data_IF_305618004975
#
_entry.id   IF_305618004975
#
_cell.length_a   1.000
_cell.length_b   1.000
_cell.length_c   1.000
_cell.angle_alpha   90.00
_cell.angle_beta   90.00
_cell.angle_gamma   90.00
#
_symmetry.space_group_name_H-M   'P 1'
#
loop_
_entity.id
_entity.type
_entity.pdbx_description
1 polymer ?
#
# COMPACT_ATOMS: atom_id res chain seq x y z
N UNK A 1 4.45 -1.95 6.41
CA UNK A 1 3.80 -2.83 5.53
C UNK A 1 5.09 -3.78 5.12
N UNK A 2 4.44 -5.20 4.66
CA UNK A 2 5.01 -6.13 4.33
C UNK A 2 5.18 -5.53 2.63
N UNK A 3 6.60 -5.34 2.40
CA UNK A 3 6.89 -4.85 0.59
C UNK A 3 8.36 -4.76 0.17
N UNK A 4 8.63 -6.75 0.18
CA UNK A 4 9.53 -7.22 -0.23
C UNK A 4 9.20 -7.99 -1.53
N UNK A 5 7.96 -8.00 -1.54
CA UNK A 5 7.52 -9.06 -2.78
C UNK A 5 7.54 -8.78 -3.62
N UNK A 6 7.94 -9.51 -5.07
CA UNK A 6 8.45 -8.91 -6.35
C UNK A 6 7.44 -8.16 -6.87
N UNK A 7 6.25 -8.68 -6.96
CA UNK A 7 4.83 -8.18 -7.09
C UNK A 7 4.88 -6.75 -6.94
N UNK A 8 4.71 -6.21 -5.62
CA UNK A 8 5.31 -5.12 -4.77
C UNK A 8 6.24 -4.03 -5.61
N UNK A 9 7.65 -4.54 -5.77
CA UNK A 9 8.52 -3.85 -6.19
C UNK A 9 8.73 -3.80 -7.85
N UNK A 10 7.51 -4.76 -8.30
CA UNK A 10 7.57 -3.90 -10.03
C UNK A 10 5.86 -3.67 -10.38
N UNK A 11 5.72 -2.93 -9.02
CA UNK A 11 3.87 -2.57 -9.65
C UNK A 11 3.77 -1.62 -9.89
N UNK A 12 3.45 -1.16 -11.07
CA UNK A 12 3.29 0.00 -11.63
C UNK A 12 1.73 0.89 -11.79
N UNK A 13 0.71 -0.08 -12.00
CA UNK A 13 -0.99 0.26 -12.22
C UNK A 13 -1.44 -0.45 -11.23
N UNK A 14 -2.63 -0.28 -11.32
CA UNK A 14 -4.10 -1.22 -10.58
C UNK A 14 -4.06 -1.05 -8.99
N UNK A 15 -5.34 -1.90 -8.65
CA UNK A 15 -5.00 -2.34 -7.37
C UNK A 15 -3.98 -2.98 -7.03
N UNK A 16 -3.39 -3.05 -6.14
CA UNK A 16 -2.29 -3.93 -5.69
C UNK A 16 -3.05 -4.48 -4.35
N UNK A 17 -3.01 -6.29 -4.87
CA UNK A 17 -3.54 -6.97 -3.43
C UNK A 17 -2.17 -8.43 -3.80
N UNK A 18 -1.73 -9.07 -2.65
CA UNK A 18 -0.69 -9.85 -2.81
C UNK A 18 -1.07 -11.02 -2.00
N UNK A 19 -1.42 -12.06 -2.04
CA UNK A 19 -2.41 -13.18 -1.23
C UNK A 19 -1.56 -13.57 -0.43
N UNK A 20 0.12 -13.85 -0.50
CA UNK A 20 1.38 -14.27 -0.04
C UNK A 20 2.06 -12.75 1.01
N UNK A 21 1.48 -11.86 1.06
CA UNK A 21 1.67 -11.03 1.57
C UNK A 21 0.91 -10.98 4.00
N UNK A 22 2.53 -10.47 4.41
CA UNK A 22 2.36 -10.67 5.78
C UNK A 22 1.70 -9.11 6.25
N UNK A 23 0.58 -9.65 7.51
CA UNK A 23 -0.33 -8.64 8.29
C UNK A 23 1.27 -8.40 9.01
N UNK A 24 2.03 -8.77 9.65
CA UNK A 24 2.59 -9.10 11.08
C UNK A 24 4.16 -8.62 10.64
N UNK A 25 4.90 -9.38 9.31
CA UNK A 25 6.27 -9.39 8.90
C UNK A 25 5.98 -7.65 8.22
N UNK A 26 6.31 -7.04 9.18
CA UNK A 26 6.59 -5.51 7.98
C UNK A 26 7.93 -5.46 8.07
N UNK A 27 8.36 -4.67 7.05
CA UNK A 27 9.68 -4.18 6.29
C UNK A 27 9.90 -2.51 5.81
N UNK A 28 9.06 -2.10 5.71
CA UNK A 28 8.91 -1.03 4.77
C UNK A 28 7.45 0.48 5.27
N UNK A 29 8.10 1.54 5.48
CA UNK A 29 7.17 2.69 5.82
C UNK A 29 7.03 3.16 4.97
N UNK A 30 5.47 3.45 4.74
CA UNK A 30 4.72 3.98 3.27
C UNK A 30 3.94 4.75 3.82
N UNK A 31 3.55 6.15 3.57
CA UNK A 31 2.03 6.97 3.60
C UNK A 31 1.07 6.56 3.22
N UNK A 32 0.00 6.70 3.84
CA UNK A 32 -1.33 6.83 3.52
C UNK A 32 -1.89 8.19 3.19
N UNK A 33 -1.87 8.80 2.19
CA UNK A 33 -2.62 9.93 1.76
C UNK A 33 -4.01 10.10 1.07
N UNK A 34 -4.84 9.04 1.46
CA UNK A 34 -6.15 8.95 1.19
C UNK A 34 -6.85 7.57 0.78
N UNK A 35 -7.88 7.81 0.75
CA UNK A 35 -8.62 6.29 0.04
C UNK A 35 -10.34 6.42 -0.71
N UNK A 36 -10.31 5.86 -1.08
CA UNK A 36 -11.29 5.47 -2.42
C UNK A 36 -12.29 4.63 -2.72
N UNK A 37 -13.02 4.30 -3.30
CA UNK A 37 -13.69 2.98 -4.10
C UNK A 37 -13.72 3.13 -5.46
N UNK A 38 -13.43 2.21 -6.60
CA UNK A 38 -12.88 1.61 -7.68
C UNK A 38 -13.96 0.49 -8.03
N UNK A 39 -15.12 0.76 -8.60
CA UNK A 39 -16.05 -0.33 -9.43
C UNK A 39 -16.44 -2.00 -8.47
N UNK A 40 -16.40 -0.72 -6.78
CA UNK A 40 -16.51 -1.75 -5.63
C UNK A 40 -15.63 -2.13 -5.03
N UNK A 41 -14.13 -2.10 -5.55
CA UNK A 41 -13.47 -2.18 -4.69
C UNK A 41 -12.65 -0.91 -3.79
N UNK A 42 -12.64 -1.03 -2.85
CA UNK A 42 -12.08 -0.28 -2.15
C UNK A 42 -10.59 -0.19 -2.08
N UNK A 43 -9.73 0.98 -1.67
CA UNK A 43 -8.53 1.05 -2.02
C UNK A 43 -7.70 2.35 -0.90
N UNK A 44 -6.37 2.46 -0.50
CA UNK A 44 -6.27 3.59 0.13
C UNK A 44 -5.25 3.79 -1.01
N UNK A 45 -5.14 4.85 -1.44
CA UNK A 45 -4.00 5.79 -1.91
C UNK A 45 -3.14 6.07 -1.21
N UNK A 46 -1.74 5.43 -1.40
CA UNK A 46 -0.18 5.34 -1.06
C UNK A 46 0.89 5.94 -1.49
N UNK A 47 1.59 6.90 -0.78
CA UNK A 47 3.02 7.74 -1.41
C UNK A 47 3.93 7.00 -0.90
N UNK A 48 4.85 6.31 -2.33
CA UNK A 48 6.39 5.62 -1.51
C UNK A 48 7.41 6.49 -1.63
N UNK A 49 8.26 6.10 -1.34
CA UNK A 49 9.68 6.51 -1.24
C UNK A 49 10.60 6.70 -2.31
N UNK A 50 10.48 5.34 -3.52
CA UNK A 50 10.80 4.94 -4.50
C UNK A 50 11.31 6.30 -5.84
N UNK A 51 10.96 7.59 -5.43
CA UNK A 51 10.87 8.30 -6.76
C UNK A 51 9.21 8.14 -7.42
N UNK A 52 9.31 9.07 -8.49
CA UNK A 52 8.16 8.96 -9.38
C UNK A 52 8.11 8.12 -10.52
N UNK A 53 9.53 7.64 -10.62
CA UNK A 53 9.48 6.58 -12.22
C UNK A 53 8.38 5.36 -11.64
N UNK A 54 8.99 4.66 -10.25
CA UNK A 54 7.93 3.93 -9.81
C UNK A 54 6.53 4.15 -9.68
N UNK A 55 5.56 2.85 -9.91
CA UNK A 55 4.80 3.01 -9.72
C UNK A 55 3.94 4.08 -10.69
N UNK A 56 2.59 4.62 -10.55
CA UNK A 56 1.86 5.79 -10.76
C UNK A 56 2.14 6.87 -10.02
N UNK A 57 3.52 7.84 -10.82
CA UNK A 57 3.72 8.65 -10.66
C UNK A 57 4.84 8.84 -8.63
N UNK A 58 5.09 8.11 -8.67
CA UNK A 58 5.51 7.27 -6.97
C UNK A 58 4.78 6.89 -6.04
N UNK A 59 3.13 7.31 -6.73
CA UNK A 59 1.99 6.56 -5.93
C UNK A 59 1.50 4.95 -6.26
N UNK A 60 0.70 4.43 -5.23
CA UNK A 60 -0.01 3.16 -5.70
C UNK A 60 -0.91 3.45 -5.19
N UNK A 61 -2.22 2.27 -5.21
CA UNK A 61 -3.21 2.05 -4.86
C UNK A 61 -3.35 0.65 -4.06
N UNK A 62 -3.75 -0.18 -2.59
CA UNK A 62 -3.41 -1.18 -2.43
C UNK A 62 -5.14 -1.44 -1.73
N UNK A 63 -5.79 -2.74 -1.72
CA UNK A 63 -6.74 -2.97 -1.45
C UNK A 63 -7.05 -2.37 -0.21
N UNK A 64 -8.15 -1.83 -0.21
CA UNK A 64 -8.76 -1.72 1.65
C UNK A 64 -9.82 -2.68 1.77
N UNK A 65 -9.85 -3.09 3.54
CA UNK A 65 -10.55 -3.80 4.33
C UNK A 65 -10.98 -5.38 3.92
N UNK A 66 -9.63 -5.89 2.94
CA UNK A 66 -9.07 -7.00 2.97
C UNK A 66 -8.10 -7.64 3.37
N UNK A 67 -8.80 -8.02 4.77
CA UNK A 67 -7.60 -8.93 5.42
C UNK A 67 -6.97 -8.24 6.04
N UNK A 68 -6.43 -6.67 6.36
CA UNK A 68 -5.33 -5.80 6.27
C UNK A 68 -4.08 -6.46 5.64
N UNK A 69 -4.66 -5.98 4.18
CA UNK A 69 -3.71 -6.32 3.34
C UNK A 69 -1.81 -5.47 3.57
N UNK A 70 -1.25 -6.79 3.52
CA UNK A 70 0.20 -6.28 3.66
C UNK A 70 1.07 -5.42 5.48
N UNK A 71 -0.24 -5.56 5.78
CA UNK A 71 -0.41 -4.83 7.22
C UNK A 71 0.07 -3.67 6.78
N UNK A 72 -0.47 -3.33 5.90
CA UNK A 72 -0.63 -1.30 5.80
C UNK A 72 -1.32 -0.45 7.60
N UNK A 73 -2.43 -1.11 8.28
CA UNK A 73 -2.80 -0.42 9.37
C UNK A 73 -2.54 -1.45 10.48
N UNK A 74 -1.18 -1.96 10.38
CA UNK A 74 -0.87 -2.82 11.64
C UNK A 74 0.21 -2.07 12.49
N UNK A 75 0.85 -0.81 12.11
CA UNK A 75 1.51 0.13 12.65
C UNK A 75 1.48 1.51 11.91
N UNK A 76 0.16 2.25 12.09
CA UNK A 76 -0.27 3.00 11.50
C UNK A 76 0.13 4.29 12.61
N UNK A 77 0.16 5.78 12.68
CA UNK A 77 0.45 6.53 13.34
C UNK A 77 0.26 7.42 12.84
N UNK A 78 -0.14 9.30 13.39
CA UNK A 78 0.00 10.69 12.97
C UNK A 78 0.64 11.37 13.78
N UNK A 79 1.54 12.52 13.55
CA UNK A 79 2.03 13.51 14.54
C UNK A 79 0.58 14.22 14.91
N UNK A 80 0.71 14.77 16.50
CA UNK A 80 -0.08 15.66 16.75
C UNK A 80 0.86 17.12 17.17
N UNK A 81 -0.05 17.82 16.75
CA UNK A 81 1.02 19.30 17.09
C UNK A 81 0.79 19.64 18.17
#
# INVERSE_FOLDING_TARGET
MDGNHASFQLCKTGIYSETQCSSTKLDRGILVVGYGSQNGQDYWLVKNSWGTVWGIQGYFIIVRDQKNMCGVATLASFPTM
#
